data_IF_919095584653
#
_entry.id   IF_919095584653
#
_cell.length_a   1.000
_cell.length_b   1.000
_cell.length_c   1.000
_cell.angle_alpha   90.00
_cell.angle_beta   90.00
_cell.angle_gamma   90.00
#
_symmetry.space_group_name_H-M   'P 1'
#
loop_
_entity.id
_entity.type
_entity.pdbx_description
1 polymer ?
#
# COMPACT_ATOMS: atom_id res chain seq x y z
N UNK A 1 35.26 43.07 9.07
CA UNK A 1 35.20 42.08 8.38
C UNK A 1 34.69 40.74 9.04
N UNK A 2 33.33 40.92 9.31
CA UNK A 2 32.28 40.11 9.84
C UNK A 2 32.25 38.80 8.69
N UNK A 3 33.04 37.46 9.44
CA UNK A 3 33.08 36.35 8.77
C UNK A 3 31.60 36.03 8.82
N UNK A 4 30.54 35.49 7.98
CA UNK A 4 29.12 34.60 7.55
C UNK A 4 29.92 33.73 7.61
N UNK A 5 29.79 32.83 8.93
CA UNK A 5 29.63 31.58 8.93
C UNK A 5 28.03 31.11 8.67
N UNK A 6 28.02 30.80 7.27
CA UNK A 6 27.05 29.45 6.90
C UNK A 6 27.19 28.64 7.98
N UNK A 7 25.82 28.43 9.00
CA UNK A 7 25.86 27.32 9.61
C UNK A 7 25.40 25.69 8.02
N UNK A 8 26.41 25.43 8.07
CA UNK A 8 26.14 23.87 7.12
C UNK A 8 25.15 23.60 7.52
N UNK A 9 23.93 23.24 7.59
CA UNK A 9 22.64 22.48 7.94
C UNK A 9 22.61 20.70 7.51
N UNK A 10 23.71 20.04 8.01
CA UNK A 10 23.33 18.98 7.44
C UNK A 10 22.49 17.96 7.17
N UNK A 11 22.40 17.95 5.76
CA UNK A 11 20.89 17.86 5.29
C UNK A 11 21.32 16.09 5.83
N UNK A 12 19.60 15.44 6.10
CA UNK A 12 19.31 13.92 6.45
C UNK A 12 19.80 13.63 5.24
N UNK A 13 19.33 11.87 5.87
CA UNK A 13 19.47 10.76 4.64
C UNK A 13 18.65 11.01 3.15
N UNK A 14 17.52 11.61 3.52
CA UNK A 14 16.03 11.27 2.54
C UNK A 14 16.32 12.62 1.67
N UNK A 15 16.68 13.82 2.11
CA UNK A 15 16.66 14.51 1.57
C UNK A 15 18.54 14.83 0.72
N UNK A 16 19.23 13.99 0.73
CA UNK A 16 20.54 13.45 0.24
C UNK A 16 19.58 12.63 -0.97
N UNK A 17 19.01 11.62 -0.89
CA UNK A 17 18.59 10.83 -2.11
C UNK A 17 17.86 11.95 -3.25
N UNK A 18 16.62 12.48 -2.01
CA UNK A 18 15.76 13.86 -3.38
C UNK A 18 17.05 14.36 -4.16
N UNK A 19 17.71 15.04 -3.65
CA UNK A 19 18.57 15.37 -4.11
C UNK A 19 19.39 14.77 -5.49
N UNK A 20 19.81 13.91 -5.54
CA UNK A 20 20.93 13.00 -6.11
C UNK A 20 19.53 12.63 -6.74
N UNK A 21 18.27 12.41 -6.97
CA UNK A 21 17.46 11.78 -8.15
C UNK A 21 16.43 12.83 -8.70
N UNK A 22 16.51 14.27 -8.32
CA UNK A 22 16.81 15.62 -8.51
C UNK A 22 17.88 15.90 -10.07
N UNK A 23 19.25 15.94 -9.68
CA UNK A 23 20.39 16.01 -10.18
C UNK A 23 20.27 14.98 -11.53
N UNK A 24 19.76 13.79 -11.18
CA UNK A 24 20.17 13.02 -12.19
C UNK A 24 19.32 12.73 -13.01
N UNK A 25 18.09 13.27 -13.03
CA UNK A 25 16.78 13.39 -13.69
C UNK A 25 15.72 12.24 -13.49
N UNK A 26 16.17 11.63 -12.33
CA UNK A 26 15.06 10.23 -12.06
C UNK A 26 13.77 11.00 -11.74
N UNK A 27 13.74 12.31 -11.07
CA UNK A 27 12.24 12.65 -10.86
C UNK A 27 12.71 14.49 -11.51
N UNK A 28 11.09 14.84 -11.68
CA UNK A 28 10.72 16.18 -11.86
C UNK A 28 10.06 16.89 -11.13
N UNK A 29 9.55 16.41 -10.07
CA UNK A 29 9.23 16.69 -8.62
C UNK A 29 8.76 15.93 -7.47
N UNK A 30 9.23 16.54 -6.55
CA UNK A 30 8.86 15.44 -5.22
C UNK A 30 7.59 15.78 -4.44
N UNK A 31 7.05 14.18 -4.83
CA UNK A 31 5.65 13.82 -4.17
C UNK A 31 5.79 13.47 -2.53
N UNK A 32 5.12 13.53 -1.67
CA UNK A 32 5.06 13.21 -0.64
C UNK A 32 3.44 12.57 -0.03
N UNK A 33 3.84 11.46 1.13
CA UNK A 33 2.02 11.65 1.25
C UNK A 33 2.07 10.68 2.21
N UNK A 34 0.81 11.26 2.96
CA UNK A 34 0.47 11.01 4.32
C UNK A 34 -0.91 10.02 4.01
N UNK A 35 -0.76 8.93 4.23
CA UNK A 35 -1.57 7.63 4.32
C UNK A 35 -2.38 7.08 5.68
N UNK A 36 -3.05 7.94 6.43
CA UNK A 36 -3.76 7.45 7.29
C UNK A 36 -4.62 5.95 7.13
N UNK A 37 -5.01 5.09 8.14
CA UNK A 37 -5.97 4.07 8.10
C UNK A 37 -7.28 5.19 8.74
N UNK A 38 -8.12 5.19 9.05
CA UNK A 38 -9.18 6.09 9.62
C UNK A 38 -9.79 4.81 10.54
N UNK A 39 -9.25 4.28 11.47
CA UNK A 39 -9.94 3.23 12.66
C UNK A 39 -9.31 4.06 13.82
N UNK A 40 -8.76 5.18 14.22
CA UNK A 40 -8.67 6.07 15.48
C UNK A 40 -8.04 7.23 15.23
N UNK A 41 -8.04 7.75 16.09
CA UNK A 41 -7.18 8.91 16.40
C UNK A 41 -5.68 9.20 16.13
N UNK A 42 -5.17 10.37 15.92
CA UNK A 42 -3.85 10.74 15.32
C UNK A 42 -2.72 10.56 16.92
N UNK A 43 -1.94 10.18 17.26
CA UNK A 43 -0.49 10.41 18.13
C UNK A 43 0.51 11.19 17.88
N UNK A 44 1.08 11.69 18.46
CA UNK A 44 2.52 12.14 18.27
C UNK A 44 3.50 11.75 17.14
N UNK A 45 3.23 10.14 17.01
CA UNK A 45 4.30 9.74 16.09
C UNK A 45 3.62 10.06 14.41
N UNK A 46 1.85 10.12 14.49
CA UNK A 46 2.00 10.80 13.23
C UNK A 46 2.23 12.02 12.72
N UNK A 47 2.14 13.01 13.87
CA UNK A 47 2.38 14.32 13.89
C UNK A 47 3.77 14.31 13.26
N UNK A 48 4.72 13.61 13.60
CA UNK A 48 6.13 13.60 13.25
C UNK A 48 5.58 13.69 11.50
N UNK A 49 5.43 12.14 11.30
CA UNK A 49 5.20 11.89 9.79
C UNK A 49 5.04 12.85 8.90
N UNK A 50 3.25 13.67 9.66
CA UNK A 50 2.98 14.41 8.30
C UNK A 50 3.81 15.72 8.51
N UNK A 51 4.78 16.36 9.61
CA UNK A 51 5.67 17.18 9.36
C UNK A 51 6.66 16.97 8.80
N UNK A 52 7.16 15.80 8.55
CA UNK A 52 8.13 15.67 7.85
C UNK A 52 7.84 15.46 5.93
N UNK A 53 6.71 14.91 5.71
CA UNK A 53 6.29 14.41 4.50
C UNK A 53 5.82 15.82 4.03
N UNK A 54 5.34 16.67 4.60
CA UNK A 54 4.99 18.56 4.50
C UNK A 54 5.76 19.14 4.43
N UNK A 55 7.08 18.98 5.31
CA UNK A 55 7.86 19.44 4.95
C UNK A 55 8.97 19.45 3.54
N UNK A 56 9.55 18.26 3.65
CA UNK A 56 9.75 17.78 1.94
C UNK A 56 8.94 18.23 1.13
N UNK A 57 8.24 18.10 1.13
CA UNK A 57 7.15 18.50 -0.44
C UNK A 57 7.36 20.14 -0.46
N UNK A 58 7.16 21.10 0.84
CA UNK A 58 7.38 22.63 0.78
C UNK A 58 8.92 22.70 0.32
N UNK A 59 9.75 22.28 1.13
CA UNK A 59 11.10 22.49 0.42
C UNK A 59 11.61 22.15 -0.53
N UNK A 60 11.08 21.68 -1.49
CA UNK A 60 11.58 20.99 -2.93
C UNK A 60 9.95 21.72 -3.77
N UNK A 61 9.42 22.02 -3.51
CA UNK A 61 8.41 23.19 -4.17
C UNK A 61 7.34 21.77 -5.29
N UNK A 62 7.08 20.73 -4.15
CA UNK A 62 6.26 19.26 -4.49
C UNK A 62 5.10 19.45 -4.03
N UNK A 63 4.29 18.53 -4.01
CA UNK A 63 3.03 18.22 -3.67
C UNK A 63 3.20 17.30 -2.24
N UNK A 64 2.12 17.56 -1.60
CA UNK A 64 1.51 16.66 -0.22
C UNK A 64 0.86 16.14 -0.28
N UNK A 65 0.54 15.05 -0.60
CA UNK A 65 -0.59 14.06 -0.77
C UNK A 65 -1.28 13.51 0.60
N UNK A 66 -2.69 13.84 0.78
CA UNK A 66 -3.07 13.32 1.59
C UNK A 66 -4.53 12.14 1.39
N UNK A 67 -3.89 10.67 1.46
CA UNK A 67 -4.67 9.94 0.94
C UNK A 67 -5.32 9.01 2.42
N UNK A 68 -6.66 8.82 2.60
CA UNK A 68 -7.29 7.79 3.11
C UNK A 68 -6.93 6.07 2.85
N UNK A 69 -6.71 5.32 4.19
CA UNK A 69 -6.12 3.52 3.45
C UNK A 69 -7.34 3.54 3.98
N UNK A 70 -8.72 3.45 3.24
CA UNK A 70 -9.88 3.09 3.69
C UNK A 70 -10.40 2.56 3.21
N UNK A 71 -9.75 0.68 3.60
CA UNK A 71 -10.10 -0.62 2.33
C UNK A 71 -10.84 -1.51 3.66
N UNK A 72 -11.04 -0.91 5.32
CA UNK A 72 -11.30 -1.63 6.01
C UNK A 72 -13.01 -1.53 6.99
N UNK A 73 -14.25 -1.59 6.20
CA UNK A 73 -15.12 -0.60 6.63
C UNK A 73 -15.65 -1.49 8.11
N UNK A 74 -14.93 -2.42 8.56
CA UNK A 74 -15.37 -2.82 9.80
C UNK A 74 -14.60 -2.14 11.11
N UNK A 75 -13.75 -0.95 10.43
CA UNK A 75 -13.07 -0.62 11.62
C UNK A 75 -13.18 0.84 11.50
N UNK A 76 -13.71 1.26 10.32
CA UNK A 76 -13.43 2.83 9.70
C UNK A 76 -14.53 3.64 10.06
N UNK A 77 -14.14 4.58 11.04
CA UNK A 77 -15.41 5.64 10.99
C UNK A 77 -15.27 6.87 10.47
N UNK A 78 -16.21 7.80 10.02
CA UNK A 78 -16.06 8.89 9.61
C UNK A 78 -15.93 10.25 10.79
N UNK A 79 -16.18 10.05 11.88
CA UNK A 79 -15.50 10.40 13.15
C UNK A 79 -14.39 10.54 12.95
N UNK A 80 -13.03 9.61 12.57
CA UNK A 80 -12.10 9.38 12.65
C UNK A 80 -11.40 9.99 11.48
N UNK A 81 -11.99 9.86 10.58
CA UNK A 81 -11.63 11.11 9.07
C UNK A 81 -12.17 12.32 9.52
N UNK A 82 -12.87 12.87 9.90
CA UNK A 82 -12.91 14.33 10.37
C UNK A 82 -11.63 14.48 11.12
N UNK A 83 -11.51 14.12 12.54
CA UNK A 83 -10.77 14.01 13.14
C UNK A 83 -9.26 14.17 12.56
N UNK A 84 -9.02 13.54 11.75
CA UNK A 84 -7.58 13.45 10.98
C UNK A 84 -7.42 14.15 10.40
N UNK A 85 -8.61 15.12 9.72
CA UNK A 85 -8.50 16.29 8.59
C UNK A 85 -7.96 17.37 9.68
N UNK A 86 -8.81 17.41 11.20
CA UNK A 86 -8.45 18.67 11.58
C UNK A 86 -7.26 18.45 12.03
N UNK A 87 -6.94 17.62 12.45
CA UNK A 87 -5.34 17.11 13.53
C UNK A 87 -4.27 17.60 12.29
N UNK A 88 -4.11 17.37 10.92
CA UNK A 88 -3.36 17.76 9.79
C UNK A 88 -3.45 18.98 9.51
N UNK A 89 -4.68 20.05 9.35
CA UNK A 89 -4.72 21.00 8.96
C UNK A 89 -4.44 21.85 10.40
N UNK A 90 -4.58 21.63 11.51
CA UNK A 90 -4.03 22.29 12.49
C UNK A 90 -2.33 22.24 12.94
N UNK A 91 -1.63 21.12 12.44
CA UNK A 91 -0.43 21.27 12.08
C UNK A 91 -0.28 21.96 11.13
N UNK A 92 -0.94 22.99 10.72
CA UNK A 92 -0.34 23.46 9.75
C UNK A 92 0.25 22.89 8.16
N UNK A 93 -0.26 21.70 8.36
CA UNK A 93 0.03 21.20 6.38
C UNK A 93 -1.35 20.73 5.64
N UNK A 94 -0.84 22.06 4.62
CA UNK A 94 -2.14 22.06 3.47
C UNK A 94 -1.72 21.56 2.17
N UNK A 95 -2.81 20.13 2.41
CA UNK A 95 -3.06 19.21 1.11
C UNK A 95 -3.63 19.77 0.11
N UNK A 96 -4.29 21.05 0.14
CA UNK A 96 -4.42 21.62 -1.32
C UNK A 96 -5.98 20.60 -1.70
N UNK A 97 -6.18 20.54 -2.83
CA UNK A 97 -6.78 19.47 -3.49
C UNK A 97 -6.40 18.16 -3.42
N UNK A 98 -5.22 17.77 -2.91
CA UNK A 98 -4.62 16.39 -2.87
C UNK A 98 -5.11 15.30 -1.99
N UNK A 99 -5.92 15.57 -2.14
CA UNK A 99 -7.12 14.61 -0.44
C UNK A 99 -7.60 13.00 -1.80
N UNK A 100 -7.40 11.91 -1.32
CA UNK A 100 -8.07 10.74 -1.89
C UNK A 100 -8.56 9.93 -0.62
N UNK A 101 -9.27 8.79 -1.42
CA UNK A 101 -10.18 7.16 -0.71
C UNK A 101 -9.29 5.98 -1.33
N UNK A 102 -8.61 5.49 -0.69
CA UNK A 102 -8.28 4.44 -1.40
C UNK A 102 -9.25 3.43 -1.84
N UNK A 103 -10.45 3.28 -1.31
CA UNK A 103 -11.96 3.11 -1.85
C UNK A 103 -12.29 3.22 -3.05
N UNK A 104 -11.75 4.83 -3.21
CA UNK A 104 -12.54 5.27 -4.56
C UNK A 104 -11.96 4.36 -5.63
N UNK A 105 -10.67 3.62 -5.73
CA UNK A 105 -10.11 2.91 -6.58
C UNK A 105 -9.88 1.53 -6.74
N UNK A 106 -11.03 1.23 -6.16
CA UNK A 106 -11.30 -0.65 -5.77
C UNK A 106 -11.85 -1.20 -7.23
N UNK A 107 -12.72 -0.66 -8.41
CA UNK A 107 -12.60 -0.88 -9.46
C UNK A 107 -11.30 -1.01 -10.48
N UNK A 108 -10.90 0.15 -10.19
CA UNK A 108 -8.82 0.09 -11.16
C UNK A 108 -8.67 -1.04 -10.30
N UNK A 109 -8.40 -1.18 -8.90
CA UNK A 109 -7.28 -3.00 -8.48
C UNK A 109 -7.76 -4.10 -9.07
N UNK A 110 -9.19 -4.03 -9.19
CA UNK A 110 -9.78 -5.32 -9.75
C UNK A 110 -9.64 -5.03 -11.02
N UNK A 111 -9.77 -4.16 -12.34
CA UNK A 111 -8.91 -4.37 -13.57
C UNK A 111 -7.50 -4.66 -13.65
N UNK A 112 -6.63 -4.43 -12.54
CA UNK A 112 -4.88 -4.42 -12.47
C UNK A 112 -4.84 -6.00 -11.71
N UNK A 113 -5.50 -6.48 -10.89
CA UNK A 113 -5.86 -7.91 -10.44
C UNK A 113 -6.36 -8.92 -11.90
N UNK A 114 -7.50 -9.22 -12.38
CA UNK A 114 -7.71 -9.70 -13.66
C UNK A 114 -6.51 -9.47 -15.02
N UNK A 115 -5.52 -8.69 -15.17
CA UNK A 115 -4.84 -8.01 -15.72
C UNK A 115 -3.22 -8.70 -15.23
N UNK A 116 -2.79 -8.81 -14.45
CA UNK A 116 -2.33 -9.64 -13.42
C UNK A 116 -2.58 -10.89 -13.86
N UNK A 117 -3.86 -11.74 -13.32
CA UNK A 117 -4.34 -13.03 -13.94
C UNK A 117 -3.91 -13.16 -15.25
N UNK A 118 -4.17 -12.91 -16.53
CA UNK A 118 -4.08 -12.90 -17.51
C UNK A 118 -2.73 -12.73 -17.93
N UNK A 119 -1.87 -11.89 -17.51
CA UNK A 119 -0.19 -12.44 -17.40
C UNK A 119 0.39 -13.89 -16.93
N UNK A 120 -0.62 -14.52 -16.31
CA UNK A 120 0.11 -15.19 -15.51
C UNK A 120 1.29 -14.93 -14.38
N UNK A 121 0.79 -13.99 -13.42
CA UNK A 121 1.74 -13.07 -12.77
C UNK A 121 1.07 -13.23 -11.28
N UNK A 122 -0.66 -13.86 -11.35
CA UNK A 122 -1.19 -13.87 -10.23
C UNK A 122 -2.46 -15.20 -10.72
N UNK A 123 -2.72 -15.70 -9.17
CA UNK A 123 -3.40 -17.36 -9.16
C UNK A 123 -4.25 -17.11 -8.17
N UNK A 124 -5.69 -17.70 -8.06
CA UNK A 124 -6.49 -17.72 -6.98
C UNK A 124 -5.95 -19.16 -6.25
N UNK A 125 -5.47 -18.90 -5.27
CA UNK A 125 -5.18 -19.98 -4.09
C UNK A 125 -6.19 -20.29 -2.89
N UNK A 126 -6.69 -21.44 -3.25
CA UNK A 126 -7.25 -22.03 -1.95
C UNK A 126 -6.98 -23.21 -0.54
N UNK A 127 -5.95 -22.09 -0.21
CA UNK A 127 -5.25 -22.57 1.01
C UNK A 127 -6.01 -21.73 2.11
N UNK A 128 -5.84 -22.15 2.75
CA UNK A 128 -7.10 -21.67 4.31
C UNK A 128 -5.10 -20.41 5.15
N UNK A 129 -5.61 -19.66 5.97
CA UNK A 129 -4.82 -18.67 6.31
C UNK A 129 -3.65 -19.20 7.22
N UNK A 130 -3.87 -20.56 7.84
CA UNK A 130 -2.91 -21.19 8.56
C UNK A 130 -1.67 -22.25 7.51
N UNK A 131 -2.72 -22.81 6.36
CA UNK A 131 -1.83 -23.40 5.57
C UNK A 131 -0.90 -22.73 4.57
N UNK A 132 -1.67 -21.66 4.73
CA UNK A 132 -0.38 -20.05 3.72
C UNK A 132 0.76 -19.90 4.70
N UNK A 133 0.51 -20.16 6.32
CA UNK A 133 1.57 -19.52 6.85
C UNK A 133 2.53 -20.23 6.70
N UNK A 134 1.95 -21.93 7.02
CA UNK A 134 3.28 -22.69 6.92
C UNK A 134 3.99 -23.03 5.68
N UNK A 135 3.37 -22.68 3.87
CA UNK A 135 3.36 -22.58 3.02
C UNK A 135 4.96 -21.40 2.65
N UNK A 136 4.39 -20.52 3.76
CA UNK A 136 5.70 -19.10 3.47
C UNK A 136 6.87 -19.46 3.83
N UNK A 137 6.69 -20.60 5.07
CA UNK A 137 8.18 -20.77 5.66
C UNK A 137 8.75 -19.72 6.47
N UNK A 138 10.01 -19.73 6.97
CA UNK A 138 10.23 -18.87 8.06
C UNK A 138 11.67 -18.43 7.75
N UNK A 139 12.36 -17.39 8.21
CA UNK A 139 13.63 -16.34 8.19
C UNK A 139 14.54 -17.25 7.71
N UNK A 140 14.46 -18.74 8.30
CA UNK A 140 15.67 -19.67 7.92
C UNK A 140 15.52 -20.84 6.84
N UNK A 141 14.13 -21.23 6.86
CA UNK A 141 13.29 -22.25 5.97
C UNK A 141 13.02 -21.22 4.62
N UNK A 142 13.09 -22.15 3.79
CA UNK A 142 12.97 -21.47 2.30
C UNK A 142 11.04 -21.65 2.14
N UNK A 143 9.89 -20.87 2.10
CA UNK A 143 8.50 -21.21 1.04
C UNK A 143 8.36 -22.01 0.40
N UNK A 144 6.87 -23.14 0.04
CA UNK A 144 6.89 -23.92 -0.99
C UNK A 144 5.91 -23.17 -1.93
N UNK A 145 5.96 -23.61 -2.59
CA UNK A 145 4.68 -23.58 -3.77
C UNK A 145 3.25 -24.06 -3.42
N UNK A 146 2.09 -23.42 -3.60
CA UNK A 146 1.09 -23.83 -3.27
C UNK A 146 1.06 -24.56 -3.82
N UNK A 147 -0.07 -25.94 -4.05
CA UNK A 147 -0.79 -26.84 -5.17
C UNK A 147 -1.34 -26.26 -6.74
N UNK A 148 -2.05 -24.96 -6.13
CA UNK A 148 -3.04 -23.74 -6.92
C UNK A 148 -2.17 -22.76 -7.79
N UNK A 149 -0.88 -22.73 -7.66
CA UNK A 149 -0.26 -22.04 -8.04
C UNK A 149 -0.09 -21.99 -9.73
N UNK A 150 -0.11 -23.08 -10.38
CA UNK A 150 0.00 -23.53 -11.79
C UNK A 150 -1.52 -23.63 -12.19
N UNK A 151 -2.21 -23.17 -12.08
CA UNK A 151 -3.53 -23.22 -12.66
C UNK A 151 -3.55 -22.00 -13.37
N UNK A 152 -4.07 -22.39 -15.17
CA UNK A 152 -4.30 -21.83 -15.83
C UNK A 152 -4.71 -20.36 -15.35
N UNK A 153 -4.20 -19.29 -16.74
CA UNK A 153 -5.07 -17.71 -16.26
C UNK A 153 -6.45 -17.88 -17.08
N UNK A 154 -6.89 -18.73 -17.70
CA UNK A 154 -8.79 -18.91 -17.50
C UNK A 154 -9.00 -19.35 -16.49
N UNK A 155 -8.29 -20.35 -15.65
CA UNK A 155 -9.53 -20.74 -14.45
C UNK A 155 -9.26 -19.52 -13.48
N UNK A 156 -8.41 -19.12 -12.99
CA UNK A 156 -8.20 -18.14 -12.35
C UNK A 156 -9.27 -17.21 -12.53
N UNK A 157 -9.10 -16.82 -13.54
CA UNK A 157 -10.05 -14.98 -13.91
C UNK A 157 -10.98 -15.56 -13.80
N UNK A 158 -11.79 -17.10 -14.39
CA UNK A 158 -12.87 -17.50 -13.74
C UNK A 158 -13.44 -17.41 -12.13
N UNK A 159 -12.83 -17.84 -11.49
CA UNK A 159 -12.55 -18.03 -10.13
C UNK A 159 -12.21 -16.82 -9.45
N UNK A 160 -11.78 -15.74 -9.88
CA UNK A 160 -11.42 -14.49 -9.84
C UNK A 160 -12.68 -13.76 -9.60
N UNK A 161 -13.81 -14.01 -10.48
CA UNK A 161 -14.71 -13.44 -10.76
C UNK A 161 -15.81 -13.86 -10.08
N UNK A 162 -15.84 -15.52 -9.97
CA UNK A 162 -17.04 -16.02 -9.06
C UNK A 162 -16.53 -15.64 -7.01
N UNK A 163 -15.42 -15.20 -7.11
CA UNK A 163 -15.08 -14.50 -5.82
C UNK A 163 -15.95 -13.26 -5.68
N UNK A 164 -15.92 -12.33 -7.19
CA UNK A 164 -16.50 -10.98 -6.87
C UNK A 164 -18.19 -11.51 -6.47
N UNK A 165 -18.32 -12.36 -7.24
CA UNK A 165 -19.75 -12.73 -7.29
C UNK A 165 -20.52 -13.29 -6.20
N UNK A 166 -19.59 -13.25 -4.72
CA UNK A 166 -19.69 -14.38 -3.78
C UNK A 166 -20.31 -15.87 -3.25
N UNK A 167 -19.65 -16.11 -4.26
CA UNK A 167 -20.21 -17.90 -5.08
C UNK A 167 -19.65 -18.40 -3.77
N UNK A 168 -18.28 -17.94 -2.93
CA UNK A 168 -17.40 -18.92 -1.86
C UNK A 168 -17.67 -18.17 -0.78
N UNK A 169 -17.68 -19.07 -0.18
CA UNK A 169 -17.42 -18.55 1.62
C UNK A 169 -16.38 -17.76 1.96
N UNK A 170 -16.48 -17.05 2.76
CA UNK A 170 -15.09 -16.26 3.51
C UNK A 170 -13.86 -16.25 3.65
N UNK A 171 -13.26 -16.33 3.45
CA UNK A 171 -11.83 -16.56 3.63
C UNK A 171 -10.96 -17.86 3.16
N UNK A 172 -12.59 -18.51 2.17
CA UNK A 172 -12.08 -19.69 1.23
C UNK A 172 -11.27 -19.78 0.05
N UNK A 173 -10.91 -18.57 -0.44
CA UNK A 173 -10.42 -18.32 -2.10
C UNK A 173 -9.43 -16.98 -1.40
N UNK A 174 -8.36 -16.54 -2.16
CA UNK A 174 -7.23 -15.99 -1.82
C UNK A 174 -6.23 -15.62 -3.16
N UNK A 175 -6.65 -13.99 -3.78
CA UNK A 175 -5.47 -14.07 -4.74
C UNK A 175 -4.52 -13.54 -4.70
N UNK A 176 -3.28 -14.26 -4.97
CA UNK A 176 -1.94 -14.69 -4.59
C UNK A 176 -1.11 -14.05 -5.97
N UNK A 177 -0.56 -13.07 -5.52
CA UNK A 177 0.86 -13.18 -6.54
C UNK A 177 1.67 -14.23 -7.07
N UNK A 178 2.06 -14.34 -7.92
CA UNK A 178 3.37 -15.70 -8.49
C UNK A 178 4.40 -15.24 -8.30
N UNK A 179 5.09 -15.02 -6.67
CA UNK A 179 6.05 -14.70 -6.82
C UNK A 179 7.12 -16.08 -6.24
N UNK A 180 8.48 -15.75 -6.29
CA UNK A 180 9.43 -16.41 -5.40
C UNK A 180 9.26 -16.82 -4.14
N UNK A 181 9.13 -18.68 -3.96
CA UNK A 181 8.55 -18.75 -2.57
C UNK A 181 10.18 -18.60 -1.56
N UNK A 182 11.16 -18.50 -2.61
CA UNK A 182 12.35 -19.02 -2.02
C UNK A 182 13.15 -17.76 -1.38
N UNK A 183 12.76 -16.65 -2.15
CA UNK A 183 13.24 -15.26 -1.61
C UNK A 183 14.27 -15.46 0.19
N UNK A 184 15.12 -14.29 0.17
CA UNK A 184 15.71 -14.77 1.44
C UNK A 184 14.28 -13.64 2.68
N UNK A 185 13.81 -12.62 1.76
CA UNK A 185 12.90 -11.87 1.82
C UNK A 185 11.54 -12.54 2.54
N UNK A 186 11.10 -12.77 3.45
CA UNK A 186 9.75 -13.31 4.04
C UNK A 186 8.53 -12.09 3.27
N UNK A 187 8.93 -11.26 3.16
CA UNK A 187 7.94 -10.27 3.22
C UNK A 187 7.39 -10.62 1.31
N UNK A 188 8.28 -11.39 0.32
CA UNK A 188 8.68 -11.11 -0.92
C UNK A 188 7.49 -12.62 -0.78
N UNK A 189 7.62 -13.68 0.03
CA UNK A 189 6.94 -14.71 -0.03
C UNK A 189 5.23 -14.82 -0.06
N UNK A 190 4.82 -13.60 0.56
CA UNK A 190 3.04 -13.97 1.12
C UNK A 190 2.64 -12.49 0.93
N UNK A 191 2.62 -12.45 -0.33
CA UNK A 191 2.14 -11.08 -0.95
C UNK A 191 0.25 -11.40 -1.20
N UNK A 192 -0.21 -11.30 -0.36
CA UNK A 192 -1.75 -11.36 -0.59
C UNK A 192 -2.33 -10.32 -1.18
N UNK A 193 -3.23 -10.17 -1.99
CA UNK A 193 -3.40 -8.83 -3.17
C UNK A 193 -4.79 -8.62 -2.71
N UNK A 194 -5.46 -9.69 -2.30
CA UNK A 194 -7.00 -9.63 -1.87
C UNK A 194 -7.76 -9.95 -1.04
N UNK A 195 -8.57 -9.87 -0.27
CA UNK A 195 -9.48 -10.19 0.77
C UNK A 195 -11.01 -10.10 -0.23
N UNK A 196 -11.96 -10.65 -1.15
CA UNK A 196 -13.10 -10.37 -1.17
C UNK A 196 -13.89 -10.77 -0.29
N UNK A 197 -14.31 -9.92 0.47
CA UNK A 197 -15.92 -10.16 1.52
C UNK A 197 -16.81 -10.65 0.72
N UNK A 198 -17.70 -11.79 0.71
CA UNK A 198 -18.96 -11.79 -0.40
C UNK A 198 -19.93 -10.57 0.05
N UNK A 199 -20.09 -9.85 0.99
CA UNK A 199 -20.78 -8.94 1.86
C UNK A 199 -20.65 -7.67 1.52
N UNK A 200 -19.67 -7.29 1.03
CA UNK A 200 -19.14 -5.88 0.58
C UNK A 200 -17.99 -5.71 -0.40
N UNK A 201 -17.70 -5.66 -1.46
CA UNK A 201 -17.16 -4.91 -2.59
C UNK A 201 -15.57 -4.64 -2.00
N UNK A 202 -14.95 -5.52 -1.03
CA UNK A 202 -13.79 -5.01 -0.81
C UNK A 202 -12.59 -5.33 -1.36
N UNK A 203 -11.51 -4.76 -1.88
CA UNK A 203 -10.06 -5.46 -1.74
C UNK A 203 -9.18 -4.82 -1.32
N UNK A 204 -9.25 -5.65 0.00
CA UNK A 204 -8.17 -5.22 0.96
C UNK A 204 -6.82 -5.34 0.49
N UNK A 205 -5.87 -4.23 0.21
CA UNK A 205 -4.34 -4.13 -0.08
C UNK A 205 -3.47 -4.62 0.40
N UNK A 206 -2.50 -5.59 -0.50
CA UNK A 206 -1.26 -5.14 -0.39
C UNK A 206 -0.77 -4.85 -1.19
N UNK A 207 -0.44 -3.59 -1.65
CA UNK A 207 0.53 -2.35 -2.10
C UNK A 207 1.28 -3.34 -3.33
N UNK A 208 1.31 -3.27 -4.36
CA UNK A 208 1.54 -3.74 -5.81
C UNK A 208 2.53 -2.15 -6.02
N UNK A 209 3.89 -2.34 -5.47
CA UNK A 209 5.22 -1.98 -5.71
C UNK A 209 5.52 -2.58 -6.67
N UNK A 210 5.36 -2.26 -7.61
CA UNK A 210 6.34 -2.65 -9.04
C UNK A 210 7.43 -1.89 -9.23
#
# INVERSE_FOLDING_TARGET
>A
MEENMEETISKNFIEQIIEKDIEEGHCKKVVTRFPPEPNGYLHIGHAKSILLNYGLAQEYGGDFHFRFDDTNPTKEKEEYVNSIKEDVEWLGADYHEHIYYASNYFDKMYECAEFLIKKGKAYVCDLNAEQIREYRGTLTEPGKNSPYRDRTPEENLQLFREMKEGKYPDGSKVLRAKIDMTSGNINMRDRKSTRLNSSHHFISYAVFCL
#
